data_IF_425787283596
#
_entry.id   IF_425787283596
#
_cell.length_a   1.000
_cell.length_b   1.000
_cell.length_c   1.000
_cell.angle_alpha   90.00
_cell.angle_beta   90.00
_cell.angle_gamma   90.00
#
_symmetry.space_group_name_H-M   'P 1'
#
loop_
_entity.id
_entity.type
_entity.pdbx_description
1 polymer ?
#
# COMPACT_ATOMS: atom_id res chain seq x y z
N UNK A 1 33.01 -24.15 -7.77
CA UNK A 1 31.62 -24.46 -6.91
C UNK A 1 30.65 -23.15 -6.94
N UNK A 2 29.67 -23.20 -7.65
CA UNK A 2 28.21 -22.81 -7.48
C UNK A 2 28.33 -22.54 -6.11
N UNK A 3 27.74 -20.75 -5.74
CA UNK A 3 27.36 -20.23 -4.79
C UNK A 3 26.08 -20.27 -4.71
N UNK A 4 25.42 -21.47 -3.49
CA UNK A 4 23.84 -21.71 -4.01
C UNK A 4 23.45 -20.79 -2.94
N UNK A 5 22.86 -19.57 -3.90
CA UNK A 5 22.33 -18.50 -3.38
C UNK A 5 20.79 -19.15 -1.96
N UNK A 6 20.85 -18.49 -0.81
CA UNK A 6 19.86 -19.06 0.27
C UNK A 6 18.49 -18.70 -0.52
N UNK A 7 17.54 -20.05 -0.18
CA UNK A 7 16.40 -20.22 -0.87
C UNK A 7 15.39 -18.86 0.00
N UNK A 8 14.91 -18.05 -0.82
CA UNK A 8 14.26 -16.81 -0.63
C UNK A 8 15.11 -15.75 -0.88
N UNK A 9 15.73 -15.21 -1.60
CA UNK A 9 15.98 -13.81 -1.46
C UNK A 9 16.25 -13.74 -2.92
N UNK A 10 14.63 -13.07 -3.66
CA UNK A 10 14.33 -12.67 -4.70
C UNK A 10 15.00 -11.53 -4.50
N UNK A 11 16.29 -10.86 -5.65
CA UNK A 11 16.70 -9.82 -5.43
C UNK A 11 15.49 -8.37 -5.65
N UNK A 12 15.42 -7.30 -5.62
CA UNK A 12 14.69 -6.15 -5.68
C UNK A 12 13.78 -6.37 -6.85
N UNK A 13 15.32 -6.13 -7.83
CA UNK A 13 14.98 -5.89 -9.20
C UNK A 13 14.43 -6.88 -9.90
N UNK A 14 14.68 -8.67 -9.93
CA UNK A 14 13.89 -9.41 -9.90
C UNK A 14 12.93 -9.26 -9.88
N UNK A 15 12.52 -9.63 -8.78
CA UNK A 15 10.81 -8.97 -8.60
C UNK A 15 9.90 -8.34 -9.47
N UNK A 16 10.61 -6.63 -9.34
CA UNK A 16 10.22 -5.71 -10.42
C UNK A 16 10.01 -6.11 -11.74
N UNK A 17 11.17 -6.47 -12.30
CA UNK A 17 11.48 -7.17 -13.98
C UNK A 17 10.25 -8.37 -13.83
N UNK A 18 10.00 -9.55 -12.73
CA UNK A 18 8.61 -9.84 -13.01
C UNK A 18 7.45 -9.55 -13.34
N UNK A 19 7.20 -8.56 -12.56
CA UNK A 19 6.11 -7.46 -12.52
C UNK A 19 5.61 -6.98 -13.81
N UNK A 20 6.75 -5.98 -14.55
CA UNK A 20 6.79 -5.23 -15.35
C UNK A 20 6.74 -6.30 -16.47
N UNK A 21 7.23 -7.54 -16.62
CA UNK A 21 7.18 -8.30 -18.04
C UNK A 21 5.16 -8.89 -17.71
N UNK A 22 4.89 -9.06 -16.71
CA UNK A 22 3.13 -9.59 -16.52
C UNK A 22 2.28 -8.85 -16.54
N UNK A 23 3.12 -7.30 -16.72
CA UNK A 23 2.06 -6.19 -16.75
C UNK A 23 1.16 -5.80 -15.41
N UNK A 24 1.95 -6.20 -14.33
CA UNK A 24 1.17 -6.18 -12.98
C UNK A 24 1.64 -4.60 -12.74
N UNK A 25 2.95 -4.40 -12.82
CA UNK A 25 3.54 -2.75 -12.76
C UNK A 25 3.76 -2.13 -14.28
N UNK A 26 3.55 -0.87 -14.16
CA UNK A 26 3.84 0.17 -15.55
C UNK A 26 5.19 0.80 -14.48
N UNK A 27 5.74 1.45 -16.13
CA UNK A 27 6.59 2.61 -15.76
C UNK A 27 5.89 3.39 -16.90
N UNK A 28 5.03 3.69 -17.32
CA UNK A 28 4.32 4.28 -18.76
C UNK A 28 3.53 5.34 -17.74
N UNK A 29 4.01 6.92 -18.13
CA UNK A 29 3.42 8.29 -17.19
C UNK A 29 2.04 8.36 -17.73
N UNK A 30 1.46 8.67 -17.04
CA UNK A 30 -0.53 8.89 -17.02
C UNK A 30 -0.90 9.93 -16.56
N UNK A 31 -1.89 10.58 -16.57
CA UNK A 31 -2.66 11.91 -16.27
C UNK A 31 -2.69 11.21 -14.72
N UNK A 32 -2.36 12.25 -13.68
CA UNK A 32 -2.83 11.63 -12.41
C UNK A 32 -4.13 11.86 -11.72
N UNK A 33 -4.90 10.80 -11.28
CA UNK A 33 -5.96 11.00 -11.19
C UNK A 33 -6.72 11.51 -9.55
N UNK A 34 -5.69 12.08 -8.90
CA UNK A 34 -5.66 13.20 -7.81
C UNK A 34 -5.42 14.32 -8.53
N UNK A 35 -5.39 15.68 -7.93
CA UNK A 35 -5.29 16.89 -8.29
C UNK A 35 -3.68 17.14 -8.24
N UNK A 36 -3.29 17.25 -9.00
CA UNK A 36 -1.31 17.71 -9.18
C UNK A 36 -1.00 19.13 -8.63
N UNK A 37 -0.38 19.23 -7.47
CA UNK A 37 0.41 19.78 -7.36
C UNK A 37 1.25 20.72 -8.41
N UNK A 38 1.77 19.91 -9.28
CA UNK A 38 2.35 20.46 -10.43
C UNK A 38 1.62 20.78 -11.60
N UNK A 39 1.27 21.56 -12.42
CA UNK A 39 0.82 21.48 -13.66
C UNK A 39 2.14 20.86 -14.93
N UNK A 40 1.30 19.64 -15.43
CA UNK A 40 1.70 18.77 -16.41
C UNK A 40 2.99 17.88 -15.62
N UNK A 41 2.93 17.74 -14.89
CA UNK A 41 3.38 16.12 -13.95
C UNK A 41 2.80 14.80 -14.33
N UNK A 42 3.27 13.87 -14.62
CA UNK A 42 2.54 12.45 -14.91
C UNK A 42 2.43 11.99 -13.02
N UNK A 43 1.57 10.90 -13.32
CA UNK A 43 1.27 10.06 -11.68
C UNK A 43 2.74 9.91 -11.03
N UNK A 44 3.55 9.24 -11.71
CA UNK A 44 4.71 8.96 -11.29
C UNK A 44 5.67 9.73 -10.84
N UNK A 45 5.73 10.99 -11.38
CA UNK A 45 6.47 12.48 -11.10
C UNK A 45 6.25 12.94 -9.75
N UNK A 46 4.14 12.44 -9.69
CA UNK A 46 3.89 13.51 -8.54
C UNK A 46 4.01 12.66 -7.43
N UNK A 47 4.39 11.60 -7.55
CA UNK A 47 4.86 10.66 -6.68
C UNK A 47 6.04 10.98 -5.94
N UNK A 48 6.65 10.80 -7.08
CA UNK A 48 8.26 10.71 -6.94
C UNK A 48 8.47 11.94 -6.05
N UNK A 49 7.66 13.52 -6.63
CA UNK A 49 8.02 14.55 -6.29
C UNK A 49 7.50 14.47 -4.55
N UNK A 50 6.28 13.75 -4.08
CA UNK A 50 6.09 13.75 -2.81
C UNK A 50 7.26 13.08 -1.98
N UNK A 51 7.69 11.80 -2.59
CA UNK A 51 8.59 10.90 -1.40
C UNK A 51 9.82 12.00 -1.50
N UNK A 52 10.19 12.70 -2.26
CA UNK A 52 11.55 13.31 -2.26
C UNK A 52 11.57 14.29 -0.93
N UNK A 53 10.36 14.87 -1.17
CA UNK A 53 9.81 16.16 -0.13
C UNK A 53 9.55 15.54 1.33
N UNK A 54 9.19 14.16 1.18
CA UNK A 54 8.30 13.14 2.70
C UNK A 54 9.49 12.78 3.16
N UNK A 55 10.80 12.15 2.16
CA UNK A 55 11.89 11.11 2.55
C UNK A 55 13.19 12.16 2.15
N UNK A 56 13.46 13.18 2.87
CA UNK A 56 14.61 14.14 1.73
C UNK A 56 16.08 13.68 2.08
N UNK A 57 15.99 12.31 3.10
CA UNK A 57 17.57 11.58 3.21
C UNK A 57 17.61 10.58 2.76
N UNK A 58 16.60 9.60 1.96
CA UNK A 58 16.32 8.96 0.70
C UNK A 58 16.35 9.11 -0.39
N UNK A 59 17.23 8.37 -1.03
CA UNK A 59 17.25 8.10 -2.59
C UNK A 59 15.88 7.87 -3.09
N UNK A 60 15.45 8.70 -4.14
CA UNK A 60 13.91 7.38 -4.42
C UNK A 60 14.75 6.89 -6.23
N UNK A 61 15.14 6.10 -6.09
CA UNK A 61 15.27 4.52 -7.24
C UNK A 61 14.65 4.76 -8.22
N UNK A 62 12.96 4.65 -8.15
CA UNK A 62 12.12 4.22 -8.88
C UNK A 62 10.66 4.55 -8.31
N UNK A 63 9.83 4.56 -9.35
CA UNK A 63 8.52 4.77 -9.14
C UNK A 63 7.39 3.69 -10.09
N UNK A 64 6.43 3.05 -10.14
CA UNK A 64 6.19 2.02 -10.80
C UNK A 64 4.59 2.33 -10.60
N UNK A 65 3.32 2.07 -11.22
CA UNK A 65 1.88 2.39 -10.96
C UNK A 65 1.68 1.02 -10.64
N UNK A 66 1.25 0.14 -10.06
CA UNK A 66 0.40 -0.56 -9.84
C UNK A 66 -0.73 -0.74 -10.81
N UNK A 67 -0.76 -1.79 -11.94
CA UNK A 67 -1.98 -1.97 -12.81
C UNK A 67 -2.96 -3.00 -11.91
N UNK A 68 -4.07 -2.17 -11.36
CA UNK A 68 -5.31 -2.87 -11.61
C UNK A 68 -6.50 -2.69 -12.30
N UNK A 69 -7.07 -3.74 -12.77
CA UNK A 69 -7.74 -4.14 -14.05
C UNK A 69 -9.13 -4.77 -13.51
N UNK A 70 -10.25 -4.73 -14.66
CA UNK A 70 -11.19 -5.99 -14.22
C UNK A 70 -11.55 -5.52 -12.86
N UNK A 71 -12.21 -7.32 -13.06
CA UNK A 71 -13.07 -7.35 -11.02
C UNK A 71 -12.39 -6.72 -10.83
N UNK A 72 -11.44 -6.43 -9.94
CA UNK A 72 -11.01 -5.89 -8.55
C UNK A 72 -11.21 -4.42 -8.79
N UNK A 73 -10.92 -3.73 -10.15
CA UNK A 73 -11.11 -2.27 -10.19
C UNK A 73 -12.63 -1.93 -10.11
N UNK A 74 -13.52 -2.94 -10.70
CA UNK A 74 -14.56 -2.47 -10.62
C UNK A 74 -15.52 -2.79 -9.55
N UNK A 75 -15.54 -3.85 -8.47
CA UNK A 75 -15.65 -3.75 -7.39
C UNK A 75 -14.93 -2.45 -5.89
N UNK A 76 -13.67 -2.29 -6.32
CA UNK A 76 -13.02 -0.57 -5.54
C UNK A 76 -13.95 0.24 -5.96
N UNK A 77 -14.83 0.83 -7.45
CA UNK A 77 -15.89 1.72 -7.51
C UNK A 77 -17.03 1.26 -6.90
N UNK A 78 -17.30 0.37 -6.60
CA UNK A 78 -18.89 -0.21 -6.14
C UNK A 78 -18.52 0.50 -5.11
N UNK A 79 -17.57 0.32 -4.04
CA UNK A 79 -16.91 0.23 -2.68
C UNK A 79 -16.95 1.61 -2.33
N UNK A 80 -16.58 2.43 -3.70
CA UNK A 80 -15.42 3.46 -3.53
C UNK A 80 -17.84 4.50 -3.64
N UNK A 81 -17.76 4.06 -4.65
CA UNK A 81 -19.73 5.13 -4.32
C UNK A 81 -20.34 4.90 -2.90
N UNK A 82 -20.24 3.26 -2.73
CA UNK A 82 -20.75 3.36 -0.87
C UNK A 82 -20.16 4.20 0.23
N UNK A 83 -18.57 4.37 0.42
CA UNK A 83 -18.07 4.53 1.37
C UNK A 83 -17.05 5.59 1.21
N UNK A 84 -17.76 6.54 0.55
CA UNK A 84 -17.26 8.07 0.11
C UNK A 84 -15.34 8.15 -0.16
N UNK A 85 -14.88 9.52 0.07
CA UNK A 85 -13.81 10.14 -0.35
C UNK A 85 -13.08 9.01 -0.48
N UNK A 86 -11.92 8.62 -1.35
CA UNK A 86 -10.55 7.83 -1.08
C UNK A 86 -9.33 8.79 -0.25
N UNK A 87 -8.63 7.87 -0.08
CA UNK A 87 -7.56 8.30 1.22
C UNK A 87 -6.58 7.74 -0.13
N UNK A 88 -5.42 8.75 -0.37
CA UNK A 88 -3.99 7.98 -0.61
C UNK A 88 -3.29 8.00 0.83
N UNK A 89 -2.91 6.58 0.91
CA UNK A 89 -2.14 5.94 2.20
C UNK A 89 -1.27 5.36 2.23
N UNK A 90 0.52 4.90 2.46
CA UNK A 90 1.23 4.51 2.59
C UNK A 90 1.58 3.35 3.41
N UNK A 91 1.96 2.46 2.47
CA UNK A 91 2.36 0.93 2.88
C UNK A 91 3.28 0.65 2.79
N UNK A 92 4.56 0.17 3.78
CA UNK A 92 5.70 -0.19 3.68
C UNK A 92 5.54 -1.80 3.98
N UNK A 93 6.52 -2.50 3.28
CA UNK A 93 6.12 -4.16 3.37
C UNK A 93 8.07 -4.32 2.86
N UNK A 94 8.08 -6.04 3.36
CA UNK A 94 9.45 -6.62 2.87
C UNK A 94 9.35 -7.08 1.56
N UNK A 95 10.28 -7.18 0.80
CA UNK A 95 9.94 -7.09 -0.63
C UNK A 95 9.62 -8.84 -0.56
N UNK A 96 9.67 -9.92 0.22
CA UNK A 96 9.07 -11.37 -0.36
C UNK A 96 7.01 -10.86 -0.75
N UNK A 97 6.97 -9.69 0.06
CA UNK A 97 5.85 -10.05 -0.12
C UNK A 97 5.02 -9.13 -0.97
N UNK A 98 6.16 -7.89 -1.96
CA UNK A 98 5.92 -7.10 -2.68
C UNK A 98 4.93 -7.81 -3.97
N UNK A 99 5.24 -9.06 -4.83
CA UNK A 99 4.61 -9.71 -5.55
C UNK A 99 2.92 -10.17 -5.82
N UNK A 100 2.61 -9.95 -4.11
CA UNK A 100 1.80 -10.90 -3.68
C UNK A 100 0.98 -9.93 -3.57
N UNK A 101 1.21 -8.91 -3.23
CA UNK A 101 -0.04 -7.27 -3.12
C UNK A 101 0.27 -7.02 -4.52
N UNK A 102 1.05 -6.94 -5.25
CA UNK A 102 0.73 -6.34 -6.83
C UNK A 102 -0.10 -7.14 -7.38
N UNK A 103 -0.33 -8.39 -7.02
CA UNK A 103 -1.05 -9.29 -7.91
C UNK A 103 -2.44 -9.82 -7.56
N UNK A 104 -2.57 -9.14 -5.91
CA UNK A 104 -3.58 -9.78 -5.25
C UNK A 104 -4.00 -8.73 -4.42
N UNK A 105 -3.53 -7.69 -4.42
CA UNK A 105 -4.09 -6.85 -3.48
C UNK A 105 -3.62 -6.91 -1.96
N UNK A 106 -3.75 -6.24 -0.72
CA UNK A 106 -4.25 -6.29 0.47
C UNK A 106 -4.93 -8.12 0.99
N UNK A 107 -4.17 -8.68 1.75
CA UNK A 107 -5.09 -9.20 2.55
C UNK A 107 -4.33 -9.67 4.14
N UNK A 108 -5.50 -9.33 4.41
CA UNK A 108 -5.12 -9.11 6.26
C UNK A 108 -4.84 -10.73 6.86
N UNK A 109 -5.12 -11.83 6.05
CA UNK A 109 -4.98 -12.90 6.71
C UNK A 109 -3.42 -13.30 6.35
N UNK A 110 -2.78 -12.55 5.77
CA UNK A 110 -1.39 -11.78 5.73
C UNK A 110 -0.51 -11.05 6.98
N UNK A 111 -1.85 -10.48 7.59
CA UNK A 111 -1.19 -9.26 8.22
C UNK A 111 -1.32 -10.26 10.02
N UNK A 112 0.21 -10.12 10.30
CA UNK A 112 0.66 -10.64 11.44
C UNK A 112 2.29 -10.53 12.13
N UNK A 113 2.66 -9.91 11.17
CA UNK A 113 3.98 -9.98 11.55
C UNK A 113 4.66 -9.22 12.54
N UNK A 114 3.49 -8.12 12.45
CA UNK A 114 4.06 -6.57 13.10
C UNK A 114 2.47 -5.78 14.14
N UNK A 115 2.83 -6.07 15.00
CA UNK A 115 2.05 -5.96 16.42
C UNK A 115 0.45 -5.23 15.92
N UNK A 116 -0.55 -6.34 16.10
CA UNK A 116 -1.91 -5.74 15.94
C UNK A 116 -2.87 -5.00 16.56
N UNK A 117 -2.11 -3.74 17.12
CA UNK A 117 -2.72 -2.70 18.00
C UNK A 117 -3.90 -2.39 18.02
N UNK A 118 -4.45 -2.29 16.57
CA UNK A 118 -5.34 -1.43 16.35
C UNK A 118 -6.63 -2.50 15.79
N UNK A 119 -5.75 -3.70 15.69
CA UNK A 119 -7.08 -4.82 15.42
C UNK A 119 -5.92 -5.99 13.82
N UNK A 120 -6.75 -6.64 13.87
CA UNK A 120 -6.13 -8.04 12.40
C UNK A 120 -6.55 -7.08 11.17
N UNK A 121 -5.49 -6.55 10.92
CA UNK A 121 -6.40 -5.88 9.21
C UNK A 121 -4.90 -5.46 8.72
N UNK A 122 -4.80 -4.98 7.24
CA UNK A 122 -3.68 -4.56 6.69
C UNK A 122 -3.65 -2.84 7.38
N UNK A 123 -2.52 -2.28 7.50
CA UNK A 123 -2.34 -1.25 8.15
C UNK A 123 -1.85 -0.05 6.96
N UNK A 124 -2.07 1.03 7.03
CA UNK A 124 -1.74 2.01 6.37
C UNK A 124 -1.44 3.75 7.06
N UNK A 125 -0.51 4.25 6.46
CA UNK A 125 -0.27 5.43 7.31
C UNK A 125 0.15 6.49 6.17
N UNK A 126 0.02 7.38 6.72
CA UNK A 126 0.04 9.30 6.34
C UNK A 126 1.06 9.43 5.69
N UNK A 127 2.41 9.27 6.82
CA UNK A 127 3.92 9.20 6.62
C UNK A 127 4.36 8.25 5.97
N UNK A 128 4.54 8.38 4.61
CA UNK A 128 6.23 7.44 4.24
C UNK A 128 7.47 7.08 4.92
N UNK A 129 7.32 8.09 6.23
CA UNK A 129 8.48 7.62 6.83
C UNK A 129 8.54 6.65 7.96
N UNK A 130 7.16 6.48 8.48
CA UNK A 130 6.77 5.89 9.33
C UNK A 130 5.81 4.66 9.31
N UNK A 131 5.55 4.14 7.77
CA UNK A 131 5.33 3.41 7.10
C UNK A 131 6.73 2.66 6.54
N UNK A 132 7.63 3.23 6.18
CA UNK A 132 9.44 2.57 5.72
C UNK A 132 9.62 1.39 7.11
N UNK A 133 9.22 1.95 7.99
CA UNK A 133 9.75 1.48 9.22
C UNK A 133 9.03 -0.55 9.18
N UNK A 134 8.20 -0.72 8.30
CA UNK A 134 7.82 -2.66 8.11
C UNK A 134 8.00 -2.74 6.91
N UNK A 135 9.12 -2.42 6.26
CA UNK A 135 9.97 -2.87 5.06
C UNK A 135 10.87 -3.84 5.25
N UNK A 136 10.34 -4.60 6.65
CA UNK A 136 12.02 -5.40 6.82
C UNK A 136 13.28 -4.83 6.87
N UNK A 137 13.65 -5.76 7.90
CA UNK A 137 15.41 -5.14 7.67
C UNK A 137 16.06 -5.95 6.87
N UNK A 138 17.30 -5.71 6.23
CA UNK A 138 18.57 -6.41 5.94
C UNK A 138 18.10 -6.49 4.34
N UNK A 139 17.27 -5.56 3.95
CA UNK A 139 16.96 -5.70 2.10
C UNK A 139 18.24 -4.57 1.55
N UNK A 140 18.64 -4.19 0.43
CA UNK A 140 19.24 -3.17 0.07
C UNK A 140 18.64 -2.05 -0.17
N UNK A 141 17.10 -1.84 -0.31
CA UNK A 141 16.01 -0.82 -0.53
C UNK A 141 15.09 -0.86 -0.12
N UNK A 142 14.07 -0.29 0.39
CA UNK A 142 12.85 -0.27 0.88
C UNK A 142 11.80 -0.29 0.33
N UNK A 143 10.25 -1.18 0.28
CA UNK A 143 9.59 -0.72 -0.70
C UNK A 143 8.12 -0.54 -0.47
N UNK A 144 7.97 0.20 -1.00
CA UNK A 144 6.41 1.01 -0.56
C UNK A 144 5.35 1.13 -1.48
N UNK A 145 4.41 0.70 -1.08
CA UNK A 145 2.96 1.17 -1.89
C UNK A 145 2.79 2.38 -1.34
N UNK A 146 1.84 3.35 -2.82
CA UNK A 146 1.03 4.11 -2.08
C UNK A 146 -0.93 3.68 -2.94
N UNK A 147 -1.43 3.60 -1.58
CA UNK A 147 -3.21 2.73 -2.05
C UNK A 147 -3.90 3.65 -1.96
N UNK A 148 -4.82 4.13 -2.45
CA UNK A 148 -6.19 4.17 -2.55
C UNK A 148 -6.95 3.08 -1.67
N UNK A 149 -7.16 4.05 -0.12
CA UNK A 149 -7.84 3.76 0.71
C UNK A 149 -9.29 4.38 0.93
N UNK A 150 -10.13 3.41 0.99
CA UNK A 150 -11.94 3.67 1.74
C UNK A 150 -11.76 3.78 2.91
N UNK A 151 -11.73 4.28 3.81
CA UNK A 151 -11.54 4.44 5.16
C UNK A 151 -13.30 4.44 5.74
N UNK A 152 -14.06 4.67 5.09
CA UNK A 152 -15.46 4.70 5.11
C UNK A 152 -15.66 5.68 6.60
N UNK A 153 -16.78 5.25 7.81
CA UNK A 153 -17.00 5.59 9.16
C UNK A 153 -15.39 5.09 10.03
N UNK A 154 -15.01 5.69 10.81
CA UNK A 154 -13.85 5.13 11.21
C UNK A 154 -13.94 5.33 12.75
N UNK A 155 -13.04 4.32 13.50
CA UNK A 155 -13.38 4.67 14.93
C UNK A 155 -11.89 4.26 15.90
N UNK A 156 -11.63 4.36 16.99
CA UNK A 156 -10.82 4.15 17.11
C UNK A 156 -10.02 2.24 17.18
N UNK A 157 -9.08 1.89 16.85
CA UNK A 157 -8.63 0.35 17.12
C UNK A 157 -8.39 -0.32 18.04
N UNK A 158 -8.44 -1.29 18.60
CA UNK A 158 -7.86 -1.67 19.84
C UNK A 158 -7.37 -3.46 19.55
N UNK A 159 -6.48 -3.81 20.31
CA UNK A 159 -6.11 -5.46 19.98
C UNK A 159 -6.55 -6.32 20.12
N UNK A 160 -6.26 -7.12 19.66
CA UNK A 160 -7.54 -8.66 19.18
C UNK A 160 -8.90 -8.39 18.37
N UNK A 161 -8.93 -7.17 17.92
CA UNK A 161 -10.21 -7.44 17.00
C UNK A 161 -10.21 -7.60 15.34
N UNK A 162 -10.92 -8.55 14.84
CA UNK A 162 -10.91 -9.06 13.91
C UNK A 162 -11.44 -7.94 12.78
N UNK A 163 -12.66 -7.32 13.03
CA UNK A 163 -13.20 -6.51 12.24
C UNK A 163 -13.41 -5.40 13.32
N UNK A 164 -13.97 -4.25 12.84
CA UNK A 164 -14.74 -2.99 13.48
C UNK A 164 -15.70 -3.43 13.93
N UNK A 165 -16.18 -2.73 15.05
CA UNK A 165 -17.25 -2.97 16.00
C UNK A 165 -18.24 -1.79 15.67
N UNK A 166 -19.83 -2.44 15.87
CA UNK A 166 -21.11 -1.82 15.82
C UNK A 166 -20.17 -0.03 15.86
N UNK A 167 -21.26 0.37 15.24
CA UNK A 167 -21.06 2.33 15.20
C UNK A 167 -22.52 2.62 15.65
N UNK A 168 -23.43 2.05 15.62
CA UNK A 168 -24.98 2.19 16.70
C UNK A 168 -25.62 0.81 16.72
N UNK A 169 -26.59 1.36 17.42
CA UNK A 169 -27.53 0.32 17.83
C UNK A 169 -28.69 -0.51 16.63
N UNK A 170 -28.57 0.28 15.57
CA UNK A 170 -28.92 -0.61 14.29
C UNK A 170 -28.09 -2.17 14.00
N UNK A 171 -26.78 -2.23 14.24
CA UNK A 171 -26.14 -3.03 13.85
C UNK A 171 -24.74 -2.85 12.81
N UNK A 172 -25.22 -1.74 12.35
CA UNK A 172 -24.19 -1.25 11.16
C UNK A 172 -22.57 -1.22 11.71
N UNK A 173 -21.93 -1.12 11.37
CA UNK A 173 -20.38 -1.29 11.62
C UNK A 173 -19.51 0.05 11.43
N UNK A 174 -18.18 0.19 11.70
CA UNK A 174 -17.75 0.83 11.20
C UNK A 174 -16.83 0.39 9.92
N UNK A 175 -16.42 1.31 9.07
CA UNK A 175 -15.80 0.42 7.72
C UNK A 175 -14.21 0.18 8.13
N UNK A 176 -13.62 1.18 9.06
CA UNK A 176 -12.04 0.97 9.60
C UNK A 176 -12.03 0.89 10.88
N UNK A 177 -10.72 1.26 11.03
CA UNK A 177 -10.02 1.51 12.45
C UNK A 177 -8.79 2.69 12.30
N UNK A 178 -8.72 3.50 13.28
CA UNK A 178 -7.48 4.73 13.30
C UNK A 178 -6.91 4.50 14.55
N UNK A 179 -5.77 4.91 14.74
CA UNK A 179 -4.90 5.67 16.09
C UNK A 179 -5.91 6.61 16.91
N UNK A 180 -6.11 7.57 16.17
CA UNK A 180 -6.43 8.79 16.70
C UNK A 180 -7.57 8.73 15.84
N UNK A 181 -9.10 9.02 15.83
CA UNK A 181 -10.46 8.69 15.73
C UNK A 181 -10.88 10.66 15.82
#
# INVERSE_FOLDING_TARGET
GASLEPPGCHRPQAIVAELLARGSLSQDPRDAPWPQEHPGGSDLDSVRGWLRRLLPASEIRSVYRVECSGATAAAYAGVRAALGPERLLWHGTPWDAVANIAHHGFNRAYCGRHGAKLGRGSYFAEDPAYASRFCGRGAPSRALFLAGVLPGRSCRGEDGWVEPPAADASGARFDSTVDNA
#
